data_IF_623093875051
#
_entry.id   IF_623093875051
#
_cell.length_a   1.000
_cell.length_b   1.000
_cell.length_c   1.000
_cell.angle_alpha   90.00
_cell.angle_beta   90.00
_cell.angle_gamma   90.00
#
_symmetry.space_group_name_H-M   'P 1'
#
loop_
_entity.id
_entity.type
_entity.pdbx_description
1 polymer ?
#
# COMPACT_ATOMS: atom_id res chain seq x y z
N UNK A 1 15.56 -2.52 -13.32
CA UNK A 1 14.69 -1.79 -11.56
C UNK A 1 14.88 -3.13 -10.73
N UNK A 2 15.28 -2.92 -9.77
CA UNK A 2 15.63 -4.57 -8.83
C UNK A 2 14.04 -4.36 -8.67
N UNK A 3 13.58 -5.84 -8.70
CA UNK A 3 12.50 -6.14 -7.90
C UNK A 3 12.30 -6.40 -6.74
N UNK A 4 11.39 -5.76 -5.64
CA UNK A 4 11.68 -5.77 -4.18
C UNK A 4 10.42 -6.33 -4.04
N UNK A 5 10.04 -7.18 -2.83
CA UNK A 5 9.42 -8.10 -2.49
C UNK A 5 8.71 -7.92 -1.25
N UNK A 6 7.21 -8.16 -0.65
CA UNK A 6 6.93 -8.14 0.30
C UNK A 6 7.31 -9.42 1.46
N UNK A 7 7.65 -9.33 2.20
CA UNK A 7 7.99 -10.50 3.80
C UNK A 7 6.46 -11.18 3.86
N UNK A 8 5.98 -12.13 3.37
CA UNK A 8 4.94 -12.55 3.20
C UNK A 8 4.73 -13.87 4.48
N UNK A 9 5.91 -14.66 4.98
CA UNK A 9 5.85 -14.93 6.00
C UNK A 9 6.04 -14.21 7.38
N UNK A 10 5.09 -15.19 8.23
CA UNK A 10 5.16 -14.08 9.54
C UNK A 10 6.53 -14.82 10.82
N UNK A 11 7.35 -15.83 10.64
CA UNK A 11 8.05 -16.12 10.99
C UNK A 11 9.16 -15.57 10.44
N UNK A 12 9.56 -15.63 9.43
CA UNK A 12 10.42 -14.41 8.74
C UNK A 12 10.33 -13.12 8.54
N UNK A 13 8.77 -12.70 8.80
CA UNK A 13 9.21 -11.28 9.06
C UNK A 13 9.40 -10.74 10.47
N UNK A 14 9.10 -11.53 11.58
CA UNK A 14 9.53 -11.44 13.39
C UNK A 14 10.99 -11.81 13.27
N UNK A 15 11.61 -12.68 12.34
CA UNK A 15 13.36 -12.59 12.64
C UNK A 15 14.02 -11.93 11.48
N UNK A 16 13.58 -11.02 10.73
CA UNK A 16 13.87 -10.20 10.15
C UNK A 16 14.08 -8.77 11.01
N UNK A 17 12.87 -8.29 11.54
CA UNK A 17 12.57 -7.21 12.86
C UNK A 17 13.71 -7.98 14.18
N UNK A 18 13.71 -8.78 14.39
CA UNK A 18 14.68 -9.04 15.64
C UNK A 18 16.43 -8.68 14.74
N UNK A 19 16.34 -8.99 13.75
CA UNK A 19 17.60 -8.84 13.12
C UNK A 19 17.76 -7.23 12.88
N UNK A 20 17.47 -6.37 12.73
CA UNK A 20 17.08 -5.09 12.32
C UNK A 20 17.62 -4.77 13.95
N UNK A 21 16.85 -5.04 15.14
CA UNK A 21 17.05 -4.49 16.30
C UNK A 21 18.07 -4.76 17.01
N UNK A 22 18.88 -5.90 16.41
CA UNK A 22 20.14 -6.31 16.73
C UNK A 22 21.33 -5.17 16.43
N UNK A 23 20.87 -4.72 15.10
CA UNK A 23 21.77 -3.74 14.53
C UNK A 23 21.57 -2.39 15.03
N UNK A 24 20.24 -1.60 15.38
CA UNK A 24 19.70 -0.68 16.08
C UNK A 24 18.65 -0.49 16.24
N UNK A 25 17.78 -0.34 17.37
CA UNK A 25 16.61 -0.25 17.84
C UNK A 25 15.71 1.03 16.77
N UNK A 26 16.37 1.84 16.37
CA UNK A 26 15.81 3.33 15.11
C UNK A 26 15.49 2.31 13.56
N UNK A 27 16.53 1.14 13.31
CA UNK A 27 15.75 0.03 12.03
C UNK A 27 14.73 -0.28 12.68
N UNK A 28 14.48 -0.95 13.72
CA UNK A 28 13.41 -2.06 13.87
C UNK A 28 12.37 -0.91 14.13
N UNK A 29 12.50 0.18 15.00
CA UNK A 29 11.18 1.14 14.99
C UNK A 29 10.52 1.37 13.34
N UNK A 30 11.83 1.74 12.30
CA UNK A 30 11.69 2.23 11.33
C UNK A 30 10.70 1.64 10.65
N UNK A 31 10.85 0.18 10.35
CA UNK A 31 10.38 -0.88 10.06
C UNK A 31 9.00 -1.07 10.29
N UNK A 32 9.28 -1.09 11.60
CA UNK A 32 7.87 -1.39 12.48
C UNK A 32 6.74 -0.22 12.19
N UNK A 33 6.82 0.56 12.16
CA UNK A 33 6.15 1.64 11.46
C UNK A 33 5.56 1.45 10.26
N UNK A 34 6.43 1.05 9.25
CA UNK A 34 6.30 0.91 7.71
C UNK A 34 5.53 -0.42 7.76
N UNK A 35 5.48 -1.29 8.29
CA UNK A 35 4.91 -2.55 8.13
C UNK A 35 3.54 -2.06 9.36
N UNK A 36 3.54 -1.02 9.95
CA UNK A 36 2.13 -1.28 10.70
C UNK A 36 1.32 -0.25 9.98
N UNK A 37 1.81 0.93 9.29
CA UNK A 37 1.30 2.18 8.53
C UNK A 37 0.95 2.31 6.86
N UNK A 38 1.73 1.35 6.36
CA UNK A 38 1.74 1.61 5.29
C UNK A 38 2.80 2.70 4.39
N UNK A 39 3.40 3.75 5.68
CA UNK A 39 4.24 4.51 4.89
C UNK A 39 5.32 4.44 4.37
N UNK A 40 5.62 5.66 3.65
CA UNK A 40 6.99 5.31 2.68
C UNK A 40 8.06 5.40 3.73
N UNK A 41 9.42 4.63 3.51
CA UNK A 41 10.73 4.84 4.35
C UNK A 41 10.65 6.95 4.43
N UNK A 42 10.18 7.71 3.20
CA UNK A 42 11.10 9.04 3.04
C UNK A 42 10.01 10.07 4.19
N UNK A 43 9.01 9.34 4.12
CA UNK A 43 7.63 10.11 5.01
C UNK A 43 8.03 9.68 6.41
N UNK A 44 8.37 8.57 7.09
CA UNK A 44 8.41 8.63 8.27
C UNK A 44 9.90 8.80 8.68
N UNK A 45 10.65 9.25 7.78
CA UNK A 45 12.25 9.75 8.26
C UNK A 45 12.02 11.35 8.35
N UNK A 46 11.07 12.06 7.83
CA UNK A 46 10.98 13.85 8.44
C UNK A 46 9.92 13.90 9.76
N UNK A 47 9.65 12.41 9.81
CA UNK A 47 8.68 12.99 11.47
C UNK A 47 9.85 13.24 12.54
N UNK A 48 9.32 13.97 13.78
CA UNK A 48 9.58 14.60 14.68
C UNK A 48 8.85 13.12 15.82
N UNK A 49 9.33 13.28 16.85
CA UNK A 49 8.56 12.20 17.64
C UNK A 49 7.24 12.94 18.11
N UNK A 50 7.14 14.41 18.10
CA UNK A 50 5.79 15.12 18.40
C UNK A 50 4.47 14.47 17.63
N UNK A 51 5.27 14.16 16.38
CA UNK A 51 4.12 14.01 15.27
C UNK A 51 3.48 12.64 15.31
N UNK A 52 4.42 11.83 16.31
CA UNK A 52 3.62 10.55 16.52
C UNK A 52 3.19 9.89 17.71
N UNK A 53 4.15 10.09 18.88
CA UNK A 53 3.70 10.07 20.01
C UNK A 53 2.25 9.92 20.62
N UNK A 54 1.71 9.15 21.02
CA UNK A 54 0.31 9.51 21.86
C UNK A 54 -0.58 9.61 20.94
N UNK A 55 -0.52 9.56 19.51
CA UNK A 55 -1.51 9.55 18.12
C UNK A 55 -2.12 8.24 17.84
N UNK A 56 -3.56 8.43 17.53
CA UNK A 56 -3.93 7.03 16.90
C UNK A 56 -3.66 7.69 15.64
N UNK A 57 -3.65 8.55 14.90
CA UNK A 57 -3.37 8.57 13.86
C UNK A 57 -1.73 9.42 13.26
N UNK A 58 -1.57 9.29 12.08
CA UNK A 58 -0.46 10.38 11.35
C UNK A 58 -1.34 10.99 10.19
N UNK A 59 -1.01 12.06 9.40
CA UNK A 59 -1.72 12.80 8.68
C UNK A 59 0.32 12.83 7.67
N UNK A 60 0.43 12.16 6.41
CA UNK A 60 0.98 12.10 5.53
C UNK A 60 0.41 12.55 3.78
N UNK A 61 1.47 13.32 3.93
CA UNK A 61 1.58 13.70 1.93
C UNK A 61 2.02 12.29 0.90
N UNK A 62 0.98 12.12 0.27
CA UNK A 62 1.56 11.37 -0.83
C UNK A 62 1.80 11.48 -2.00
N UNK A 63 2.80 11.21 -2.70
CA UNK A 63 3.01 11.74 -3.90
C UNK A 63 3.67 12.94 -4.35
N UNK A 64 3.48 13.45 -5.43
CA UNK A 64 4.11 14.58 -6.48
C UNK A 64 2.97 15.80 -5.91
N UNK A 65 1.95 15.19 -6.27
CA UNK A 65 0.45 15.98 -6.13
C UNK A 65 0.08 16.46 -4.13
N UNK A 66 0.86 15.94 -3.18
CA UNK A 66 0.61 16.19 -1.88
C UNK A 66 -0.69 16.11 -1.45
N UNK A 67 -1.05 14.57 -1.98
CA UNK A 67 -2.56 14.54 -1.90
C UNK A 67 -2.02 14.01 0.38
N UNK A 68 -3.20 14.66 0.90
CA UNK A 68 -3.45 14.14 2.46
C UNK A 68 -3.76 12.98 2.39
N UNK A 69 -3.45 11.61 3.46
CA UNK A 69 -4.15 10.63 4.12
C UNK A 69 -3.66 10.52 4.84
N UNK A 70 -4.63 9.90 5.95
CA UNK A 70 -4.57 9.58 7.00
C UNK A 70 -4.50 8.32 7.14
N UNK A 71 -3.43 7.87 7.97
CA UNK A 71 -2.77 6.80 8.19
C UNK A 71 -3.24 6.17 10.02
N UNK A 72 -3.57 5.36 10.19
CA UNK A 72 -4.16 4.83 11.50
C UNK A 72 -2.83 4.29 12.43
N UNK A 73 -2.49 4.21 13.78
CA UNK A 73 -1.03 3.74 14.09
C UNK A 73 -2.29 2.78 14.80
N UNK A 74 -1.87 1.06 14.99
CA UNK A 74 -2.60 0.38 15.55
C UNK A 74 -1.64 0.09 16.99
N UNK A 75 -2.69 -0.51 18.10
CA UNK A 75 -2.35 -0.13 19.60
C UNK A 75 -1.29 -0.66 19.93
N UNK A 76 -0.54 -1.89 19.20
CA UNK A 76 0.42 -2.85 19.56
C UNK A 76 1.91 -1.69 19.43
N UNK A 77 1.54 -1.07 17.91
CA UNK A 77 2.70 -0.27 17.05
C UNK A 77 2.67 1.15 17.98
N UNK A 78 1.46 1.28 18.69
CA UNK A 78 1.73 2.72 19.53
C UNK A 78 2.58 3.00 20.81
N UNK A 79 2.93 1.61 21.71
CA UNK A 79 3.18 0.92 22.42
C UNK A 79 4.45 0.75 22.47
N UNK A 80 4.87 0.31 21.24
CA UNK A 80 6.36 -0.03 20.91
C UNK A 80 7.07 1.56 20.25
N UNK A 81 6.29 2.38 20.04
CA UNK A 81 6.56 3.77 19.36
C UNK A 81 6.93 4.67 21.28
N UNK A 82 6.19 4.44 21.97
CA UNK A 82 6.04 5.04 23.20
C UNK A 82 7.33 5.02 24.03
N UNK A 83 7.06 3.54 23.96
CA UNK A 83 8.41 2.77 24.67
C UNK A 83 9.60 3.41 24.13
N UNK A 84 10.01 3.48 22.73
CA UNK A 84 10.96 3.50 22.53
C UNK A 84 11.63 5.64 22.24
N UNK A 85 10.14 6.08 22.40
CA UNK A 85 10.37 7.44 22.47
C UNK A 85 10.62 8.33 24.32
N UNK A 86 10.13 7.04 25.08
CA UNK A 86 10.77 7.75 26.13
C UNK A 86 11.48 8.57 26.69
N UNK A 87 11.53 9.25 27.48
CA UNK A 87 12.66 10.40 27.54
C UNK A 87 13.55 11.29 26.05
N UNK A 88 12.60 11.28 25.50
CA UNK A 88 13.36 11.86 24.08
C UNK A 88 12.85 12.81 23.75
N UNK A 89 13.49 14.22 23.45
CA UNK A 89 12.90 15.27 22.90
C UNK A 89 11.72 15.46 21.95
N UNK A 90 10.53 15.52 22.32
CA UNK A 90 9.52 15.68 21.19
C UNK A 90 9.90 16.56 19.99
N UNK A 91 10.94 17.66 19.61
CA UNK A 91 11.14 17.99 18.87
C UNK A 91 12.47 17.63 17.88
N UNK A 92 12.85 16.51 18.61
CA UNK A 92 13.55 15.78 17.75
C UNK A 92 13.15 14.98 16.82
N UNK A 93 13.82 14.41 15.95
CA UNK A 93 13.54 13.51 14.58
C UNK A 93 12.89 12.29 15.03
N UNK A 94 12.36 11.63 15.20
CA UNK A 94 12.15 10.15 15.24
C UNK A 94 12.73 9.11 14.90
N UNK A 95 13.72 9.31 13.87
CA UNK A 95 14.63 8.77 13.17
C UNK A 95 15.69 9.19 13.45
N UNK A 96 16.30 9.46 14.14
CA UNK A 96 17.70 10.08 14.15
C UNK A 96 18.85 9.30 13.38
N UNK A 97 19.87 10.03 12.59
CA UNK A 97 20.90 9.45 11.58
C UNK A 97 22.34 8.73 12.67
N UNK A 98 23.29 9.88 12.66
CA UNK A 98 24.52 9.06 13.88
C UNK A 98 24.16 9.91 14.83
N UNK A 99 25.31 9.23 16.18
CA UNK A 99 25.01 9.05 17.23
C UNK A 99 25.60 11.14 17.65
N UNK A 100 24.72 11.72 17.80
CA UNK A 100 24.73 12.76 18.23
C UNK A 100 24.97 14.32 16.82
N UNK A 101 23.89 13.37 16.08
CA UNK A 101 24.04 14.44 15.17
C UNK A 101 22.02 14.54 15.39
N UNK A 102 21.49 15.61 15.03
CA UNK A 102 20.28 16.17 15.30
C UNK A 102 19.61 16.23 13.78
N UNK A 103 20.39 15.52 12.82
CA UNK A 103 19.75 15.33 11.32
C UNK A 103 19.24 13.90 11.92
N UNK A 104 18.15 13.46 10.68
CA UNK A 104 17.22 12.21 10.67
C UNK A 104 18.09 11.32 9.59
N UNK A 105 17.98 10.33 10.08
CA UNK A 105 18.71 8.97 9.34
C UNK A 105 18.41 9.22 7.85
N UNK A 106 19.54 9.09 6.84
CA UNK A 106 19.52 8.72 5.52
C UNK A 106 18.47 7.47 4.69
N UNK A 107 17.88 7.93 3.64
CA UNK A 107 17.27 7.01 3.19
C UNK A 107 18.27 5.75 2.91
N UNK A 108 19.05 6.59 2.00
CA UNK A 108 20.38 5.54 1.76
C UNK A 108 20.88 4.46 2.73
N UNK A 109 21.21 4.72 4.15
CA UNK A 109 21.25 4.11 4.95
C UNK A 109 20.37 3.18 5.83
N UNK A 110 19.23 3.57 5.45
CA UNK A 110 18.02 2.92 5.97
C UNK A 110 17.95 1.65 4.76
N UNK A 111 18.19 1.97 3.37
CA UNK A 111 18.18 0.82 2.55
C UNK A 111 19.30 -0.08 2.85
N UNK A 112 20.96 0.75 2.89
CA UNK A 112 22.11 -0.32 2.93
C UNK A 112 21.50 -1.40 4.41
N UNK A 113 21.00 -0.45 5.42
CA UNK A 113 20.70 -1.73 6.38
C UNK A 113 19.80 -2.80 5.94
N UNK A 114 18.68 -2.41 5.57
CA UNK A 114 17.71 -3.09 5.24
C UNK A 114 18.15 -4.92 3.74
N UNK A 115 18.94 -3.81 2.87
CA UNK A 115 19.23 -4.77 2.47
C UNK A 115 20.68 -6.09 2.74
N UNK A 116 21.26 -5.41 3.63
CA UNK A 116 22.48 -5.99 4.57
C UNK A 116 21.75 -7.17 5.26
N UNK A 117 20.56 -7.05 5.95
CA UNK A 117 19.93 -7.73 7.09
C UNK A 117 19.31 -8.78 5.81
N UNK A 118 18.46 -8.16 4.91
CA UNK A 118 18.24 -9.59 4.47
C UNK A 118 18.99 -10.18 3.23
N UNK A 119 20.10 -10.26 3.18
CA UNK A 119 21.33 -10.92 2.26
C UNK A 119 21.63 -11.51 3.32
N UNK A 120 21.48 -11.20 4.52
CA UNK A 120 22.38 -12.42 5.76
C UNK A 120 21.39 -13.09 6.10
N UNK A 121 19.90 -13.30 5.46
CA UNK A 121 19.16 -13.89 5.87
C UNK A 121 18.36 -14.94 4.43
N UNK A 122 19.20 -14.67 3.21
CA UNK A 122 18.94 -14.78 2.57
C UNK A 122 17.58 -15.04 1.59
N UNK A 123 17.28 -13.24 1.82
CA UNK A 123 16.11 -12.43 1.57
C UNK A 123 17.05 -11.21 0.05
N UNK A 124 16.53 -11.88 -1.17
CA UNK A 124 17.82 -11.26 -2.06
C UNK A 124 16.44 -9.81 -2.55
N UNK A 125 15.21 -10.16 -2.30
CA UNK A 125 14.72 -9.15 -2.92
C UNK A 125 13.75 -7.83 -1.76
N UNK A 126 14.99 -7.30 -0.88
CA UNK A 126 14.66 -6.24 0.04
C UNK A 126 14.79 -5.22 -0.43
N UNK A 127 14.46 -4.24 -0.38
CA UNK A 127 14.75 -3.00 -0.29
C UNK A 127 13.67 -1.67 0.41
N UNK A 128 13.53 -0.26 0.00
CA UNK A 128 13.24 0.69 0.56
C UNK A 128 11.56 0.61 0.71
N UNK A 129 10.91 -0.25 -0.24
CA UNK A 129 9.73 -0.47 -0.39
C UNK A 129 9.04 -1.95 0.22
N UNK A 130 10.03 -2.77 0.78
CA UNK A 130 9.50 -3.76 1.41
C UNK A 130 8.65 -4.11 2.60
N UNK A 131 8.76 -2.84 3.74
CA UNK A 131 7.98 -2.29 4.65
C UNK A 131 6.28 -2.26 4.19
N UNK A 132 6.30 -1.47 2.95
CA UNK A 132 5.22 -0.95 2.61
C UNK A 132 4.21 -1.89 1.61
N UNK A 133 5.10 -2.51 0.81
CA UNK A 133 4.78 -4.12 0.16
C UNK A 133 3.94 -5.00 1.25
N UNK A 134 4.89 -5.23 2.23
CA UNK A 134 4.31 -6.46 2.94
C UNK A 134 3.03 -5.55 3.96
N UNK A 135 2.99 -4.23 4.64
CA UNK A 135 1.88 -3.56 4.76
C UNK A 135 0.80 -4.31 3.83
N UNK A 136 1.01 -3.55 3.06
CA UNK A 136 -0.21 -4.47 2.30
C UNK A 136 -0.65 -5.38 2.07
N UNK A 137 0.42 -6.12 1.86
CA UNK A 137 0.41 -8.02 1.29
C UNK A 137 -0.87 -8.17 2.81
N UNK A 138 -0.63 -8.02 3.82
CA UNK A 138 -0.65 -8.67 5.23
C UNK A 138 -2.57 -7.68 5.36
N UNK A 139 -2.43 -6.28 5.01
CA UNK A 139 -3.41 -5.86 4.77
C UNK A 139 -4.67 -6.39 3.98
N UNK A 140 -4.26 -6.56 3.10
CA UNK A 140 -5.37 -7.49 1.81
C UNK A 140 -5.47 -9.12 2.00
N UNK A 141 -4.39 -9.31 2.80
CA UNK A 141 -4.83 -11.23 3.13
C UNK A 141 -5.86 -11.28 4.42
N UNK A 142 -5.82 -9.82 5.49
CA UNK A 142 -7.05 -9.90 6.81
C UNK A 142 -8.21 -9.44 6.13
N UNK A 143 -8.35 -8.72 4.61
CA UNK A 143 -9.44 -7.99 4.75
C UNK A 143 -10.16 -8.23 3.81
N UNK A 144 -9.09 -8.79 2.98
CA UNK A 144 -9.44 -8.96 1.02
C UNK A 144 -9.88 -7.28 0.43
N UNK A 145 -9.50 -6.38 1.01
CA UNK A 145 -9.98 -5.13 0.51
C UNK A 145 -9.03 -4.50 -0.07
N UNK A 146 -8.70 -4.26 -1.91
CA UNK A 146 -7.71 -4.20 -2.71
C UNK A 146 -7.98 -2.62 -2.66
N UNK A 147 -9.05 -2.44 -2.68
CA UNK A 147 -9.66 -0.91 -3.11
C UNK A 147 -8.91 0.09 -1.73
N UNK A 148 -9.31 -0.50 -0.35
CA UNK A 148 -8.52 0.25 0.31
C UNK A 148 -7.25 0.42 0.30
N UNK A 149 -6.44 -0.81 -0.53
CA UNK A 149 -5.08 -0.66 -0.32
C UNK A 149 -4.58 0.32 -1.32
N UNK A 150 -5.58 0.56 -3.20
CA UNK A 150 -4.99 1.15 -3.98
C UNK A 150 -5.19 2.71 -3.35
N UNK A 151 -6.37 3.21 -2.82
CA UNK A 151 -6.99 4.24 -2.47
C UNK A 151 -5.67 4.82 -1.45
N UNK A 152 -4.95 4.33 -0.50
CA UNK A 152 -4.14 4.29 0.55
C UNK A 152 -2.58 4.95 0.03
N UNK A 153 -1.89 3.53 -1.20
CA UNK A 153 -0.81 3.93 -1.76
C UNK A 153 -1.06 4.88 -3.34
N UNK A 154 -2.27 5.09 -3.46
CA UNK A 154 -2.41 6.30 -4.65
C UNK A 154 -2.39 5.52 -6.14
N UNK A 155 -2.62 4.02 -6.25
CA UNK A 155 -2.48 3.84 -7.43
C UNK A 155 -3.76 3.56 -8.46
N UNK A 156 -3.82 3.75 -9.21
CA UNK A 156 -4.59 4.02 -10.65
C UNK A 156 -5.30 2.92 -11.02
N UNK A 157 -5.22 1.96 -10.58
CA UNK A 157 -6.04 0.79 -10.61
C UNK A 157 -5.53 -0.47 -9.60
N UNK A 158 -6.81 -1.32 -9.30
CA UNK A 158 -6.72 -2.27 -8.42
C UNK A 158 -5.53 -3.44 -9.21
N UNK A 159 -5.62 -3.31 -10.22
CA UNK A 159 -4.14 -4.45 -10.96
C UNK A 159 -2.87 -4.17 -10.40
N UNK A 160 -2.69 -2.91 -10.66
CA UNK A 160 -1.36 -2.62 -10.20
C UNK A 160 -1.07 -2.56 -8.70
N UNK A 161 -2.05 -2.12 -8.06
CA UNK A 161 -2.45 -3.07 -6.60
C UNK A 161 -1.43 -4.63 -6.43
N UNK A 162 -2.89 -5.09 -7.34
CA UNK A 162 -2.03 -6.65 -7.02
C UNK A 162 -0.84 -7.32 -7.41
N UNK A 163 -0.35 -6.65 -8.49
CA UNK A 163 1.05 -6.70 -8.89
C UNK A 163 1.78 -6.04 -7.76
N UNK A 164 1.59 -4.55 -7.57
CA UNK A 164 2.34 -4.41 -6.27
C UNK A 164 2.34 -5.46 -4.95
N UNK A 165 1.38 -5.82 -4.54
CA UNK A 165 1.71 -7.16 -3.66
C UNK A 165 2.06 -8.42 -3.86
N UNK A 166 2.22 -8.44 -5.61
CA UNK A 166 2.72 -10.01 -6.05
C UNK A 166 1.85 -11.20 -5.59
N UNK A 167 0.34 -10.38 -5.71
CA UNK A 167 -1.03 -11.37 -5.98
C UNK A 167 -1.73 -11.54 -7.55
N UNK A 168 -2.70 -12.25 -7.75
CA UNK A 168 -3.07 -12.45 -8.85
C UNK A 168 -4.77 -12.05 -8.08
N UNK A 169 -5.55 -11.38 -9.28
CA UNK A 169 -7.18 -11.07 -8.48
C UNK A 169 -7.43 -12.35 -8.47
N UNK A 170 -8.39 -12.63 -7.80
CA UNK A 170 -9.27 -13.53 -7.40
C UNK A 170 -10.51 -13.37 -7.94
N UNK A 171 -10.50 -13.45 -9.22
CA UNK A 171 -11.87 -13.17 -10.21
C UNK A 171 -13.40 -13.76 -9.29
N UNK A 172 -13.54 -14.96 -8.61
CA UNK A 172 -14.46 -16.06 -7.60
C UNK A 172 -14.74 -15.31 -6.68
N UNK A 173 -13.91 -14.40 -5.71
CA UNK A 173 -13.95 -13.87 -4.78
C UNK A 173 -14.94 -12.38 -4.96
N UNK A 174 -14.32 -11.23 -5.97
CA UNK A 174 -15.13 -10.42 -6.47
C UNK A 174 -16.69 -10.58 -7.09
N UNK A 175 -16.71 -11.43 -7.76
CA UNK A 175 -18.00 -11.87 -7.92
C UNK A 175 -18.75 -12.63 -6.85
N UNK A 176 -18.14 -12.86 -5.97
CA UNK A 176 -19.70 -13.76 -4.88
C UNK A 176 -19.51 -12.45 -3.85
N UNK A 177 -18.72 -12.03 -3.66
CA UNK A 177 -18.91 -11.00 -2.33
C UNK A 177 -19.69 -9.67 -2.60
N UNK A 178 -20.33 -9.61 -3.74
CA UNK A 178 -21.12 -8.64 -4.26
C UNK A 178 -22.70 -9.06 -3.63
N UNK A 179 -23.30 -8.40 -2.61
CA UNK A 179 -24.77 -8.35 -2.98
C UNK A 179 -25.13 -7.30 -3.59
N UNK A 180 -26.52 -7.31 -4.70
CA UNK A 180 -26.72 -5.92 -5.33
C UNK A 180 -27.08 -5.23 -4.23
N UNK A 181 -27.40 -5.09 -2.87
CA UNK A 181 -27.71 -3.82 -2.14
C UNK A 181 -26.05 -2.83 -1.75
N UNK A 182 -25.45 -3.98 -1.96
CA UNK A 182 -23.50 -3.78 -1.52
C UNK A 182 -23.43 -2.69 -2.78
N UNK A 183 -22.88 -3.67 -3.70
CA UNK A 183 -22.91 -3.30 -4.97
C UNK A 183 -23.23 -1.76 -5.24
N UNK A 184 -24.32 -1.49 -4.79
CA UNK A 184 -25.51 -0.08 -5.23
C UNK A 184 -24.96 1.06 -4.10
N UNK A 185 -24.62 0.48 -2.72
CA UNK A 185 -24.08 1.39 -1.76
C UNK A 185 -22.51 1.56 -1.78
N UNK A 186 -21.47 0.77 -2.50
CA UNK A 186 -20.25 1.11 -2.80
C UNK A 186 -20.16 1.93 -4.14
N UNK A 187 -21.15 1.46 -5.23
CA UNK A 187 -21.17 2.44 -6.75
C UNK A 187 -21.31 4.02 -5.75
N UNK A 188 -22.67 3.95 -4.98
CA UNK A 188 -22.68 5.70 -4.62
C UNK A 188 -21.37 6.23 -3.35
N UNK A 189 -20.65 5.42 -2.89
CA UNK A 189 -19.76 5.92 -2.09
C UNK A 189 -18.24 5.90 -3.48
N UNK A 190 -18.28 5.48 -4.19
CA UNK A 190 -17.02 5.32 -5.65
C UNK A 190 -17.67 6.92 -6.31
N UNK A 191 -18.57 7.16 -6.70
CA UNK A 191 -19.28 8.21 -7.69
C UNK A 191 -18.83 9.46 -6.50
N UNK A 192 -18.76 9.30 -5.31
CA UNK A 192 -18.48 11.00 -4.65
C UNK A 192 -17.25 11.46 -4.16
N UNK A 193 -16.44 10.15 -4.38
CA UNK A 193 -15.02 10.84 -4.43
C UNK A 193 -14.63 10.48 -5.79
N UNK A 194 -13.76 11.31 -6.44
CA UNK A 194 -12.67 11.02 -7.67
C UNK A 194 -12.45 9.72 -8.34
N UNK A 195 -12.74 9.08 -7.40
CA UNK A 195 -12.55 7.05 -7.68
C UNK A 195 -13.26 6.91 -8.81
N UNK A 196 -14.50 7.32 -9.01
CA UNK A 196 -15.32 7.11 -10.53
C UNK A 196 -14.63 7.56 -11.87
N UNK A 197 -13.83 8.75 -11.68
CA UNK A 197 -12.92 8.91 -12.71
C UNK A 197 -11.79 7.90 -12.48
N UNK A 198 -11.14 7.57 -11.78
CA UNK A 198 -9.91 6.19 -12.01
C UNK A 198 -10.95 4.79 -12.40
N UNK A 199 -12.09 4.47 -12.14
CA UNK A 199 -12.84 3.43 -12.41
C UNK A 199 -12.60 3.54 -14.27
N UNK A 200 -13.43 4.59 -14.75
CA UNK A 200 -13.56 4.99 -15.97
C UNK A 200 -11.87 4.94 -16.73
N UNK A 201 -10.79 5.03 -16.25
CA UNK A 201 -9.55 4.87 -17.11
C UNK A 201 -9.25 3.50 -16.81
N UNK A 202 -10.07 3.05 -15.56
CA UNK A 202 -9.55 1.19 -15.63
C UNK A 202 -10.28 0.40 -16.28
N UNK A 203 -11.18 0.58 -16.71
CA UNK A 203 -11.64 0.31 -17.58
C UNK A 203 -11.60 0.39 -19.11
N UNK A 204 -11.47 1.60 -19.60
CA UNK A 204 -10.80 2.22 -20.71
C UNK A 204 -9.46 1.48 -20.72
N UNK A 205 -8.54 0.93 -20.40
CA UNK A 205 -7.53 0.49 -19.95
C UNK A 205 -7.36 -1.23 -20.37
N UNK A 206 -8.37 -1.56 -20.15
CA UNK A 206 -9.02 -2.65 -19.70
C UNK A 206 -9.48 -3.10 -21.50
N UNK A 207 -10.09 -2.17 -22.18
CA UNK A 207 -10.88 -2.05 -23.23
C UNK A 207 -9.59 -2.13 -23.87
N UNK A 208 -8.78 -1.42 -23.98
CA UNK A 208 -7.44 -1.12 -24.58
C UNK A 208 -6.50 -2.79 -24.96
N UNK A 209 -6.35 -3.16 -23.76
CA UNK A 209 -5.60 -4.62 -23.91
C UNK A 209 -6.49 -5.60 -24.56
N UNK A 210 -8.06 -5.58 -24.40
CA UNK A 210 -8.92 -6.35 -24.94
C UNK A 210 -8.78 -6.05 -27.18
N UNK A 211 -8.70 -5.13 -26.81
CA UNK A 211 -8.42 -4.94 -28.53
C UNK A 211 -7.10 -5.40 -28.82
N UNK A 212 -6.14 -5.05 -28.35
CA UNK A 212 -4.86 -5.96 -28.62
C UNK A 212 -4.73 -7.46 -28.98
N UNK A 213 -5.97 -8.03 -28.10
CA UNK A 213 -6.18 -9.43 -28.04
C UNK A 213 -7.11 -9.87 -28.92
N UNK A 214 -7.73 -8.92 -29.65
CA UNK A 214 -8.16 -9.18 -31.24
C UNK A 214 -7.33 -9.39 -31.68
N UNK A 215 -5.98 -8.87 -32.11
CA UNK A 215 -5.64 -9.39 -33.21
C UNK A 215 -5.22 -11.00 -33.22
N UNK A 216 -4.88 -11.54 -32.08
CA UNK A 216 -4.58 -12.59 -31.75
C UNK A 216 -5.54 -13.59 -31.52
N UNK A 217 -7.09 -14.08 -31.84
CA UNK A 217 -7.80 -14.82 -31.42
C UNK A 217 -7.40 -16.20 -30.69
N UNK A 218 -7.18 -16.23 -29.68
CA UNK A 218 -7.12 -17.93 -29.12
C UNK A 218 -8.39 -18.06 -28.58
N UNK A 219 -9.99 -17.95 -28.46
CA UNK A 219 -10.96 -18.34 -27.73
C UNK A 219 -12.19 -17.63 -27.69
N UNK A 220 -12.90 -17.87 -28.40
CA UNK A 220 -14.01 -16.67 -28.83
C UNK A 220 -15.08 -16.73 -27.83
N UNK A 221 -15.70 -17.38 -26.87
CA UNK A 221 -17.01 -17.21 -26.25
C UNK A 221 -16.64 -16.33 -24.57
N UNK A 222 -15.46 -17.05 -24.07
CA UNK A 222 -15.02 -16.49 -22.91
C UNK A 222 -14.47 -14.95 -23.06
N UNK A 223 -13.54 -14.58 -23.92
CA UNK A 223 -13.38 -13.40 -24.64
C UNK A 223 -14.33 -12.37 -25.04
N UNK A 224 -15.81 -12.92 -25.55
CA UNK A 224 -16.83 -11.78 -26.01
C UNK A 224 -17.99 -11.77 -24.55
N UNK A 225 -17.71 -12.58 -23.46
CA UNK A 225 -18.43 -12.12 -22.25
C UNK A 225 -17.78 -11.38 -21.56
N UNK A 226 -16.45 -11.19 -21.85
CA UNK A 226 -15.70 -10.30 -21.00
C UNK A 226 -16.00 -9.09 -21.58
N UNK A 227 -15.94 -9.12 -22.71
CA UNK A 227 -16.23 -7.26 -23.73
C UNK A 227 -17.29 -7.12 -23.11
N UNK A 228 -18.77 -7.79 -23.24
CA UNK A 228 -20.16 -7.33 -22.81
C UNK A 228 -20.33 -6.58 -21.79
N UNK A 229 -19.61 -7.92 -21.12
CA UNK A 229 -19.53 -7.45 -19.02
C UNK A 229 -19.10 -5.96 -18.79
N UNK A 230 -17.64 -5.88 -19.57
CA UNK A 230 -17.04 -4.36 -19.49
C UNK A 230 -17.47 -3.07 -20.13
N UNK A 231 -18.49 -3.63 -21.31
CA UNK A 231 -19.67 -2.37 -22.07
C UNK A 231 -20.37 -2.43 -20.78
N UNK A 232 -20.93 -2.94 -20.77
CA UNK A 232 -22.08 -2.95 -19.78
C UNK A 232 -21.81 -1.96 -18.33
N UNK A 233 -20.56 -2.44 -18.18
CA UNK A 233 -19.97 -1.75 -16.82
C UNK A 233 -20.16 -0.12 -17.49
N UNK A 234 -19.41 -0.16 -18.34
CA UNK A 234 -18.65 1.53 -18.83
C UNK A 234 -20.20 2.47 -19.52
N UNK A 235 -21.15 1.66 -19.56
CA UNK A 235 -22.90 1.93 -20.05
C UNK A 235 -23.52 2.55 -18.55
N UNK A 236 -23.03 1.93 -17.81
CA UNK A 236 -23.53 1.89 -16.45
C UNK A 236 -23.33 2.93 -15.56
N UNK A 237 -21.49 3.05 -15.83
CA UNK A 237 -21.09 4.23 -15.24
C UNK A 237 -21.46 5.59 -16.29
N UNK A 238 -21.49 5.82 -17.32
CA UNK A 238 -21.65 6.73 -18.06
C UNK A 238 -22.99 7.46 -18.13
N UNK A 239 -24.11 6.23 -17.52
CA UNK A 239 -25.41 6.77 -17.74
C UNK A 239 -25.67 7.51 -16.09
N UNK A 240 -24.96 7.09 -14.91
CA UNK A 240 -24.70 7.92 -13.99
C UNK A 240 -24.12 8.96 -13.97
N UNK A 241 -23.05 8.83 -14.39
CA UNK A 241 -22.64 10.38 -14.82
C UNK A 241 -23.70 11.56 -15.32
N UNK A 242 -24.72 11.07 -16.23
CA UNK A 242 -25.70 11.96 -17.28
C UNK A 242 -26.75 12.16 -15.88
N UNK A 243 -27.19 11.85 -15.39
CA UNK A 243 -28.31 11.31 -14.26
C UNK A 243 -27.56 12.26 -12.57
N UNK A 244 -26.35 12.92 -12.71
CA UNK A 244 -26.09 13.75 -10.93
C UNK A 244 -25.60 15.11 -11.79
N UNK A 245 -26.23 15.62 -13.22
CA UNK A 245 -26.26 16.73 -13.42
C UNK A 245 -27.32 17.10 -13.48
#
# INVERSE_FOLDING_TARGET
MNWVAPIKDDTTLEKFKQKLREVDDKYYILFEIGVGTGLQLQEILKFKISDIRGKDSIEACIGTKNIKRVFKIPEDLKKIIEKYTEGKDPESYLILGHSGSAAPLSREQAYRVFKSVGKSMGLNAIGAQTMRKTFAWRYYKATDDIYYIQNLLNHASPSITYRYIGEKPNVEVVLKKMTPEENERSRYLLYKDNAGKNRIHALTDELCRIEKELDNPTNNDAFYGRVDCLLTELEDLMNNFKNTR
#
